data_IF_527259437950
#
_entry.id   IF_527259437950
#
_cell.length_a   1.000
_cell.length_b   1.000
_cell.length_c   1.000
_cell.angle_alpha   90.00
_cell.angle_beta   90.00
_cell.angle_gamma   90.00
#
_symmetry.space_group_name_H-M   'P 1'
#
loop_
_entity.id
_entity.type
_entity.pdbx_description
1 polymer ?
#
# COMPACT_ATOMS: atom_id res chain seq x y z
N UNK A 1 -23.38 -22.74 11.78
CA UNK A 1 -23.58 -21.41 11.48
C UNK A 1 -22.46 -21.36 10.03
N UNK A 2 -22.16 -22.23 8.98
CA UNK A 2 -21.35 -21.94 8.30
C UNK A 2 -21.16 -20.62 6.93
N UNK A 3 -22.01 -20.22 7.14
CA UNK A 3 -21.64 -18.78 6.03
C UNK A 3 -21.40 -17.69 6.34
N UNK A 4 -20.85 -17.06 8.09
CA UNK A 4 -20.19 -16.07 8.25
C UNK A 4 -19.19 -15.85 8.35
N UNK A 5 -18.10 -17.23 8.46
CA UNK A 5 -16.58 -16.93 8.02
C UNK A 5 -16.39 -16.54 6.72
N UNK A 6 -17.27 -16.50 5.50
CA UNK A 6 -16.85 -15.67 4.21
C UNK A 6 -17.46 -14.26 4.32
N UNK A 7 -18.33 -13.60 4.94
CA UNK A 7 -18.61 -12.49 5.11
C UNK A 7 -18.06 -11.44 5.67
N UNK A 8 -17.62 -10.26 5.18
CA UNK A 8 -16.63 -9.47 5.48
C UNK A 8 -17.61 -8.17 5.97
N UNK A 9 -17.53 -6.91 6.70
CA UNK A 9 -17.94 -5.51 6.71
C UNK A 9 -17.07 -4.71 5.88
N UNK A 10 -17.54 -4.58 4.89
CA UNK A 10 -16.94 -3.21 4.24
C UNK A 10 -16.70 -2.14 4.27
N UNK A 11 -16.02 -0.86 5.12
CA UNK A 11 -16.29 -0.20 5.83
C UNK A 11 -14.75 1.11 4.90
N UNK A 12 -15.03 2.26 4.85
CA UNK A 12 -13.90 3.37 4.91
C UNK A 12 -13.59 4.36 5.72
N UNK A 13 -12.39 4.47 5.32
CA UNK A 13 -12.40 5.45 6.27
C UNK A 13 -10.94 6.34 5.43
N UNK A 14 -10.37 7.72 5.21
CA UNK A 14 -9.32 8.69 4.95
C UNK A 14 -9.38 8.24 3.34
N UNK A 15 -9.80 7.70 2.41
CA UNK A 15 -10.05 7.44 1.10
C UNK A 15 -9.68 6.05 0.70
N UNK A 16 -9.40 5.56 1.83
CA UNK A 16 -8.99 3.71 2.00
C UNK A 16 -10.54 2.79 2.14
N UNK A 17 -10.48 1.67 1.66
CA UNK A 17 -11.41 0.41 1.88
C UNK A 17 -11.29 -0.48 2.85
N UNK A 18 -11.65 -1.14 3.76
CA UNK A 18 -11.40 -2.42 4.41
C UNK A 18 -12.15 -3.33 4.53
N UNK A 19 -11.82 -4.96 4.89
CA UNK A 19 -12.68 -5.37 5.02
C UNK A 19 -12.32 -6.11 6.43
N UNK A 20 -13.09 -6.29 7.38
CA UNK A 20 -13.30 -6.58 8.55
C UNK A 20 -14.39 -8.18 8.65
N UNK A 21 -14.37 -9.24 9.06
CA UNK A 21 -14.62 -10.52 9.44
C UNK A 21 -16.09 -10.45 10.19
N UNK A 22 -17.20 -10.33 9.96
CA UNK A 22 -17.75 -10.25 10.53
C UNK A 22 -18.45 -11.18 11.65
N UNK A 23 -17.52 -12.12 11.56
CA UNK A 23 -17.52 -13.33 12.58
C UNK A 23 -17.09 -11.85 14.16
N UNK A 24 -15.97 -12.05 13.73
CA UNK A 24 -15.40 -11.05 14.60
C UNK A 24 -15.92 -9.78 15.44
N UNK A 25 -17.16 -9.36 14.41
CA UNK A 25 -18.01 -8.16 15.17
C UNK A 25 -19.34 -8.11 15.90
N UNK A 26 -19.36 -7.91 16.83
CA UNK A 26 -20.65 -7.67 17.53
C UNK A 26 -22.01 -6.81 17.44
N UNK A 27 -21.43 -5.92 16.83
CA UNK A 27 -22.50 -4.95 16.45
C UNK A 27 -21.89 -3.47 15.93
N UNK A 28 -22.90 -2.72 14.94
CA UNK A 28 -22.46 -1.16 14.96
C UNK A 28 -23.45 -0.11 15.59
N UNK A 29 -22.61 1.02 16.40
CA UNK A 29 -23.05 1.77 17.15
C UNK A 29 -23.20 3.17 15.82
N UNK A 30 -23.79 4.17 16.43
CA UNK A 30 -23.47 5.45 16.09
C UNK A 30 -22.21 6.32 16.55
N UNK A 31 -21.29 6.58 15.55
CA UNK A 31 -20.15 7.34 15.81
C UNK A 31 -20.39 8.89 16.85
N UNK A 32 -21.18 9.39 16.81
CA UNK A 32 -21.64 10.42 17.75
C UNK A 32 -21.33 10.43 18.98
N UNK A 33 -21.96 9.52 19.15
CA UNK A 33 -22.35 8.87 21.06
C UNK A 33 -21.29 7.98 21.34
N UNK A 34 -20.42 8.18 21.09
CA UNK A 34 -19.24 6.94 22.09
C UNK A 34 -19.74 6.85 23.40
N UNK A 35 -19.90 5.65 23.85
CA UNK A 35 -20.46 5.39 25.49
C UNK A 35 -19.25 5.25 26.45
N UNK A 36 -19.98 6.14 27.90
CA UNK A 36 -18.66 6.09 28.69
C UNK A 36 -18.20 4.41 29.05
N UNK A 37 -16.81 4.72 29.25
CA UNK A 37 -15.62 3.78 29.46
C UNK A 37 -15.80 2.75 28.36
N UNK A 38 -16.03 2.86 27.18
CA UNK A 38 -15.59 2.21 25.94
C UNK A 38 -14.41 2.15 25.44
N UNK A 39 -13.62 1.60 24.91
CA UNK A 39 -12.33 1.72 24.35
C UNK A 39 -12.35 2.12 22.78
N UNK A 40 -12.27 2.96 22.51
CA UNK A 40 -12.49 3.11 20.80
C UNK A 40 -10.95 3.70 20.19
N UNK A 41 -10.56 2.69 19.27
CA UNK A 41 -9.73 3.21 18.53
C UNK A 41 -9.84 3.82 17.18
N UNK A 42 -9.70 5.26 16.95
CA UNK A 42 -9.89 5.44 15.23
C UNK A 42 -8.26 5.08 14.34
N UNK A 43 -9.56 4.42 13.42
CA UNK A 43 -8.87 3.64 11.98
C UNK A 43 -8.23 4.47 11.27
N UNK A 44 -8.82 6.01 11.62
CA UNK A 44 -7.89 6.79 10.16
C UNK A 44 -6.50 7.27 10.98
N UNK A 45 -6.12 7.54 12.42
CA UNK A 45 -5.13 7.59 13.30
C UNK A 45 -4.34 6.28 13.07
N UNK A 46 -4.76 5.16 12.96
CA UNK A 46 -4.16 4.06 13.19
C UNK A 46 -3.19 3.94 11.43
N UNK A 47 -4.33 4.15 10.99
CA UNK A 47 -3.75 4.11 9.14
C UNK A 47 -2.72 4.95 8.88
N UNK A 48 -2.34 5.97 9.61
CA UNK A 48 -1.50 7.09 8.94
C UNK A 48 -1.92 7.96 8.19
N UNK A 49 -3.24 8.48 8.60
CA UNK A 49 -4.48 9.35 8.51
C UNK A 49 -4.14 9.89 8.70
N UNK A 50 -4.43 11.57 8.18
CA UNK A 50 -4.19 13.15 9.23
C UNK A 50 -4.82 12.59 10.51
N UNK A 51 -5.80 11.58 10.97
CA UNK A 51 -6.49 11.82 11.96
C UNK A 51 -7.82 12.64 12.44
N UNK A 52 -7.64 14.04 11.48
CA UNK A 52 -8.70 14.90 11.11
C UNK A 52 -9.98 14.05 10.49
N UNK A 53 -10.39 13.24 11.10
CA UNK A 53 -11.82 12.58 10.29
C UNK A 53 -12.76 14.14 10.76
N UNK A 54 -12.34 14.88 10.31
CA UNK A 54 -13.03 16.32 10.12
C UNK A 54 -14.78 15.94 9.63
N UNK A 55 -15.19 16.17 11.11
CA UNK A 55 -16.60 16.44 11.11
C UNK A 55 -17.44 15.96 9.80
N UNK A 56 -17.12 14.66 9.50
CA UNK A 56 -17.77 13.80 8.66
C UNK A 56 -19.06 13.76 9.42
N UNK A 57 -20.02 13.68 8.77
CA UNK A 57 -22.02 14.07 9.42
C UNK A 57 -21.95 12.48 9.50
N UNK A 58 -21.30 11.37 9.17
CA UNK A 58 -21.84 10.12 9.60
C UNK A 58 -20.15 9.85 9.88
N UNK A 59 -20.00 9.00 10.90
CA UNK A 59 -19.33 8.30 11.86
C UNK A 59 -19.97 7.12 12.94
N UNK A 60 -18.96 5.94 12.58
CA UNK A 60 -19.65 4.30 12.80
C UNK A 60 -18.79 4.37 13.93
N UNK A 61 -19.33 3.21 15.05
CA UNK A 61 -18.15 2.57 15.72
C UNK A 61 -18.88 0.90 15.66
N UNK A 62 -17.58 0.57 15.31
CA UNK A 62 -17.78 -1.39 14.89
C UNK A 62 -16.92 -1.34 16.01
N UNK A 63 -18.29 -2.49 16.87
CA UNK A 63 -17.98 -3.27 18.54
C UNK A 63 -17.28 -4.45 17.79
N UNK A 64 -16.15 -4.90 18.51
CA UNK A 64 -15.55 -6.20 18.40
C UNK A 64 -15.86 -6.92 19.25
N UNK A 65 -16.12 -8.71 19.28
CA UNK A 65 -16.45 -9.82 19.54
C UNK A 65 -14.63 -9.81 20.31
N UNK A 66 -14.52 -8.79 21.53
CA UNK A 66 -13.59 -9.46 22.74
C UNK A 66 -13.59 -9.02 23.91
N UNK A 67 -12.92 -9.59 24.93
CA UNK A 67 -13.36 -9.27 25.90
C UNK A 67 -12.35 -8.02 26.19
N UNK A 68 -13.48 -6.96 27.03
CA UNK A 68 -13.30 -5.76 27.23
C UNK A 68 -13.82 -4.54 26.24
N UNK A 69 -14.74 -5.27 24.77
CA UNK A 69 -15.25 -4.20 24.56
C UNK A 69 -14.67 -3.42 23.66
N UNK A 70 -13.68 -3.40 22.54
CA UNK A 70 -13.24 -2.83 21.56
C UNK A 70 -13.97 -1.85 20.49
N UNK A 71 -13.79 -0.84 20.58
CA UNK A 71 -14.29 -0.22 18.92
C UNK A 71 -13.73 0.07 18.12
N UNK A 72 -14.05 0.27 16.90
CA UNK A 72 -13.21 0.54 16.00
C UNK A 72 -14.25 2.25 15.28
N UNK A 73 -13.83 3.18 15.43
CA UNK A 73 -14.22 4.26 14.83
C UNK A 73 -13.76 4.46 13.29
N UNK A 74 -14.89 4.64 12.64
CA UNK A 74 -15.00 4.21 11.37
C UNK A 74 -15.42 5.85 9.82
N UNK A 75 -15.22 6.01 9.31
CA UNK A 75 -16.06 7.34 8.31
C UNK A 75 -17.45 6.70 7.80
N UNK A 76 -17.50 5.55 7.18
CA UNK A 76 -18.44 5.19 6.56
C UNK A 76 -18.38 3.16 6.55
N UNK A 77 -19.81 3.13 6.54
CA UNK A 77 -19.92 1.76 6.22
C UNK A 77 -20.86 1.62 5.09
N UNK A 78 -20.43 1.05 3.92
CA UNK A 78 -20.15 0.61 2.66
C UNK A 78 -21.77 -0.64 2.38
N UNK A 79 -21.26 -1.78 3.36
CA UNK A 79 -22.32 -2.85 3.33
C UNK A 79 -21.33 -4.10 3.70
N UNK A 80 -21.94 -5.27 3.26
CA UNK A 80 -21.44 -6.06 3.67
C UNK A 80 -21.03 -7.19 2.16
N UNK A 81 -19.90 -8.18 2.26
CA UNK A 81 -19.47 -8.01 1.10
C UNK A 81 -19.28 -10.03 1.30
N UNK A 82 -19.44 -11.31 0.25
CA UNK A 82 -19.13 -12.46 0.57
C UNK A 82 -17.85 -11.98 -0.40
N UNK A 83 -16.97 -12.88 1.04
CA UNK A 83 -15.20 -12.68 -0.23
C UNK A 83 -14.94 -14.37 0.41
N UNK A 84 -14.56 -14.98 -0.83
CA UNK A 84 -14.01 -16.43 -0.75
C UNK A 84 -12.17 -16.11 -0.90
N UNK A 85 -11.60 -17.40 -0.04
CA UNK A 85 -10.28 -17.29 0.27
C UNK A 85 -9.11 -16.85 -0.80
N UNK A 86 -9.85 -17.84 -1.84
CA UNK A 86 -9.15 -17.21 -3.37
C UNK A 86 -9.07 -16.18 -4.00
N UNK A 87 -9.88 -15.69 -3.48
CA UNK A 87 -10.23 -13.89 -3.66
C UNK A 87 -9.05 -13.03 -3.07
N UNK A 88 -8.81 -13.31 -2.07
CA UNK A 88 -7.79 -12.32 -1.22
C UNK A 88 -6.39 -12.79 -1.65
N UNK A 89 -5.96 -12.12 -2.19
CA UNK A 89 -4.48 -11.79 -2.63
C UNK A 89 -3.17 -11.33 -1.06
N UNK A 90 -2.81 -12.32 -0.71
CA UNK A 90 -1.56 -11.84 -0.13
C UNK A 90 -0.66 -10.42 -0.39
N UNK A 91 -0.39 -9.55 1.01
CA UNK A 91 0.38 -8.22 0.47
C UNK A 91 1.80 -8.83 0.29
N UNK A 92 2.49 -8.14 -0.66
CA UNK A 92 3.93 -9.03 -0.45
C UNK A 92 5.16 -8.22 0.68
N UNK A 93 5.77 -8.98 1.25
CA UNK A 93 6.87 -8.75 2.45
C UNK A 93 7.16 -6.74 2.20
N UNK A 94 7.51 -6.24 0.78
CA UNK A 94 7.90 -4.96 1.11
C UNK A 94 7.03 -4.34 1.43
N UNK A 95 6.00 -4.30 1.06
CA UNK A 95 4.49 -3.31 1.81
C UNK A 95 4.14 -3.58 3.25
N UNK A 96 5.41 -4.68 3.76
CA UNK A 96 4.62 -5.00 5.46
C UNK A 96 5.01 -4.22 6.27
N UNK A 97 5.22 -3.74 7.29
CA UNK A 97 5.84 -3.17 8.20
C UNK A 97 5.47 -3.12 9.72
N UNK A 98 5.54 -2.48 10.81
CA UNK A 98 5.63 -2.72 12.18
C UNK A 98 4.44 -2.25 12.19
N UNK A 99 4.38 -0.91 11.72
CA UNK A 99 3.05 -0.21 11.72
C UNK A 99 1.87 -0.44 10.98
N UNK A 100 2.18 -1.65 9.86
CA UNK A 100 0.80 -2.16 9.16
C UNK A 100 0.28 -3.31 9.77
N UNK A 101 0.57 -4.33 11.15
CA UNK A 101 1.05 -5.55 10.85
C UNK A 101 -0.73 -6.27 11.02
N UNK A 102 -1.68 -4.94 11.19
CA UNK A 102 -2.69 -5.51 11.29
C UNK A 102 -3.59 -5.75 9.71
N UNK A 103 -2.84 -5.73 8.43
CA UNK A 103 -3.35 -5.98 7.13
C UNK A 103 -3.04 -7.23 7.13
N UNK A 104 -3.21 -7.92 6.48
CA UNK A 104 -4.04 -9.55 6.46
C UNK A 104 -3.22 -9.83 4.60
N UNK A 105 -4.18 -9.02 4.18
CA UNK A 105 -4.35 -9.21 2.61
C UNK A 105 -5.16 -8.14 1.59
N UNK A 106 -5.23 -7.75 0.45
CA UNK A 106 -6.18 -7.13 -0.02
C UNK A 106 -7.31 -8.10 -1.27
N UNK A 107 -8.31 -7.14 -1.29
CA UNK A 107 -9.14 -7.70 -2.07
C UNK A 107 -9.63 -7.02 -3.19
N UNK A 108 -9.72 -7.60 -4.68
CA UNK A 108 -10.26 -6.55 -5.47
C UNK A 108 -11.66 -5.91 -5.83
N UNK A 109 -11.76 -4.83 -5.27
CA UNK A 109 -13.70 -4.58 -5.59
C UNK A 109 -13.81 -4.98 -6.71
N UNK A 110 -15.04 -5.71 -6.92
CA UNK A 110 -16.10 -5.63 -8.43
C UNK A 110 -16.48 -4.51 -9.28
N UNK A 111 -16.81 -3.57 -8.47
CA UNK A 111 -17.69 -2.23 -8.69
C UNK A 111 -16.65 -1.85 -9.69
N UNK A 112 -15.71 -1.21 -9.22
CA UNK A 112 -14.38 -0.21 -9.47
C UNK A 112 -13.35 -0.45 -9.98
N UNK A 113 -12.92 0.41 -11.34
CA UNK A 113 -11.84 -0.22 -11.72
C UNK A 113 -10.19 0.08 -10.66
N UNK A 114 -9.83 -1.30 -10.11
CA UNK A 114 -8.39 -0.70 -9.80
C UNK A 114 -8.72 -0.14 -8.54
N UNK A 115 -10.09 -0.32 -7.63
CA UNK A 115 -9.72 -0.53 -6.00
C UNK A 115 -9.29 -1.71 -4.84
N UNK A 116 -8.59 -1.18 -3.88
CA UNK A 116 -8.16 -2.69 -3.07
C UNK A 116 -9.00 -2.39 -2.20
N UNK A 117 -9.50 -3.36 -1.34
CA UNK A 117 -9.95 -3.14 0.19
C UNK A 117 -9.26 -3.67 1.01
N UNK A 118 -8.52 -3.33 2.11
CA UNK A 118 -7.35 -4.06 2.78
C UNK A 118 -7.70 -4.64 3.74
N UNK A 119 -8.39 -6.39 3.63
CA UNK A 119 -8.60 -7.54 4.65
C UNK A 119 -7.77 -6.89 5.97
N UNK A 120 -8.48 -6.74 7.23
CA UNK A 120 -8.18 -6.42 8.69
C UNK A 120 -7.82 -7.17 9.34
N UNK A 121 -7.01 -7.49 10.13
CA UNK A 121 -7.08 -8.35 11.61
C UNK A 121 -7.59 -7.34 12.95
N UNK A 122 -8.53 -7.49 13.55
CA UNK A 122 -8.95 -6.63 14.43
C UNK A 122 -8.24 -6.97 15.83
N UNK A 123 -8.05 -8.33 15.71
CA UNK A 123 -7.18 -8.74 17.01
C UNK A 123 -5.88 -8.22 17.32
N UNK A 124 -5.54 -7.12 16.13
CA UNK A 124 -4.13 -6.65 16.31
C UNK A 124 -4.17 -5.21 16.77
N UNK A 125 -5.36 -4.17 16.66
CA UNK A 125 -5.84 -3.47 16.87
C UNK A 125 -6.22 -3.46 18.66
N UNK A 126 -6.45 -3.96 19.29
CA UNK A 126 -7.04 -4.35 21.45
C UNK A 126 -5.32 -4.68 21.88
N UNK A 127 -4.23 -4.75 20.94
CA UNK A 127 -3.01 -5.02 21.49
C UNK A 127 -1.98 -3.29 21.56
N UNK A 128 -2.02 -2.06 22.46
CA UNK A 128 -0.79 -1.95 22.31
C UNK A 128 0.49 -2.65 22.83
N UNK A 129 1.36 -3.46 22.61
CA UNK A 129 2.40 -4.32 22.83
C UNK A 129 3.71 -3.84 22.09
N UNK A 130 4.80 -3.81 22.92
CA UNK A 130 5.81 -3.10 22.30
C UNK A 130 6.36 -4.37 22.27
N UNK A 131 7.00 -4.56 20.72
CA UNK A 131 7.71 -5.95 20.35
C UNK A 131 8.01 -5.81 18.74
N UNK A 132 9.22 -4.84 18.74
CA UNK A 132 9.53 -5.29 17.63
C UNK A 132 10.63 -6.62 17.29
N UNK A 133 10.00 -7.31 17.10
CA UNK A 133 10.47 -8.67 16.40
C UNK A 133 10.68 -8.31 14.51
N UNK A 134 12.24 -7.36 14.74
CA UNK A 134 12.70 -6.99 13.16
C UNK A 134 12.43 -8.17 12.48
N UNK A 135 11.73 -8.90 11.61
CA UNK A 135 12.16 -9.85 10.81
C UNK A 135 12.83 -9.27 9.37
N UNK A 136 14.07 -9.88 9.56
CA UNK A 136 15.08 -8.99 8.65
C UNK A 136 14.42 -8.95 7.39
N UNK A 137 14.21 -7.56 7.37
CA UNK A 137 13.46 -7.52 6.25
C UNK A 137 14.44 -7.99 4.47
N UNK A 138 14.03 -8.33 3.60
CA UNK A 138 14.33 -8.43 2.18
C UNK A 138 13.97 -6.88 1.62
N UNK A 139 15.20 -6.32 1.94
CA UNK A 139 14.87 -5.08 1.14
C UNK A 139 14.68 -5.45 -0.55
N UNK A 140 14.46 -4.76 -1.06
CA UNK A 140 14.60 -4.66 -2.93
C UNK A 140 16.11 -4.95 -3.07
N UNK A 141 16.64 -6.16 -3.79
CA UNK A 141 17.91 -6.38 -3.73
C UNK A 141 18.62 -4.94 -4.73
N UNK A 142 19.43 -4.13 -4.47
CA UNK A 142 20.29 -3.21 -4.80
C UNK A 142 21.45 -4.01 -5.58
N UNK A 143 21.74 -4.15 -6.28
CA UNK A 143 23.09 -4.16 -7.03
C UNK A 143 24.37 -3.41 -7.01
N UNK A 144 25.28 -4.05 -6.69
CA UNK A 144 26.59 -3.13 -6.76
C UNK A 144 26.83 -2.08 -7.54
N UNK A 145 26.26 -2.35 -8.78
CA UNK A 145 26.43 -1.95 -10.23
C UNK A 145 25.05 -1.96 -11.03
N UNK A 146 24.76 -1.43 -11.90
CA UNK A 146 24.05 -1.15 -13.34
C UNK A 146 24.66 -1.97 -14.24
N UNK A 147 23.37 -2.61 -15.03
CA UNK A 147 24.51 -4.35 -15.83
C UNK A 147 25.02 -3.53 -17.29
N UNK A 148 25.04 -2.38 -17.68
CA UNK A 148 25.95 -2.59 -18.50
C UNK A 148 25.02 -2.56 -19.95
N UNK A 149 24.76 -2.38 -21.12
CA UNK A 149 23.68 -1.98 -22.31
C UNK A 149 22.73 -0.88 -22.83
N UNK A 150 21.32 -1.79 -22.73
CA UNK A 150 20.33 -0.10 -23.26
C UNK A 150 19.89 -0.27 -22.06
N UNK A 151 19.03 0.56 -22.02
CA UNK A 151 18.44 1.35 -21.07
C UNK A 151 17.27 2.68 -21.76
N UNK A 152 15.91 2.35 -20.83
CA UNK A 152 14.77 3.21 -21.02
C UNK A 152 14.99 4.72 -20.35
N UNK A 153 14.88 5.89 -20.47
CA UNK A 153 15.09 6.55 -19.66
C UNK A 153 13.54 7.22 -19.51
N UNK A 154 13.71 7.34 -17.81
CA UNK A 154 12.57 7.85 -17.20
C UNK A 154 12.42 8.97 -16.66
N UNK A 155 11.54 9.81 -16.77
CA UNK A 155 11.51 11.21 -15.81
C UNK A 155 10.37 11.26 -14.29
N UNK A 156 10.95 11.30 -13.22
CA UNK A 156 10.65 11.05 -12.03
C UNK A 156 10.73 12.09 -11.29
N UNK A 157 10.07 13.32 -10.76
CA UNK A 157 10.41 14.33 -10.34
C UNK A 157 11.03 15.32 -10.36
N UNK A 158 11.33 15.72 -12.31
CA UNK A 158 12.36 16.48 -12.66
C UNK A 158 14.10 15.72 -12.57
N UNK A 159 13.94 14.40 -12.37
CA UNK A 159 14.98 13.46 -12.31
C UNK A 159 15.00 12.56 -12.70
N UNK A 160 16.38 12.58 -14.04
CA UNK A 160 16.21 11.30 -14.88
C UNK A 160 16.81 9.97 -14.40
N UNK A 161 15.51 9.07 -14.38
CA UNK A 161 16.03 7.74 -14.38
C UNK A 161 16.64 6.72 -15.46
N UNK A 162 17.01 5.68 -15.10
CA UNK A 162 17.16 4.55 -16.36
C UNK A 162 17.27 2.85 -16.20
N UNK A 163 16.28 2.88 -16.27
CA UNK A 163 15.85 1.00 -16.54
C UNK A 163 16.34 0.06 -17.58
N UNK A 164 17.23 -0.80 -17.25
CA UNK A 164 17.32 -1.97 -18.25
C UNK A 164 16.38 -2.21 -18.65
N UNK A 165 16.43 -2.12 -19.91
CA UNK A 165 15.34 -2.61 -20.62
C UNK A 165 15.08 -4.09 -21.16
N UNK A 166 16.09 -4.86 -20.71
CA UNK A 166 16.05 -6.34 -20.72
C UNK A 166 14.80 -6.86 -19.15
N UNK A 167 15.05 -5.76 -17.61
CA UNK A 167 14.41 -5.94 -16.83
C UNK A 167 12.90 -5.80 -17.12
N UNK A 168 12.62 -5.04 -18.12
CA UNK A 168 11.02 -4.30 -18.44
C UNK A 168 10.00 -5.40 -18.61
N UNK A 169 8.97 -5.38 -17.70
CA UNK A 169 7.73 -6.46 -18.01
C UNK A 169 7.07 -5.80 -18.99
N UNK A 170 6.11 -4.34 -18.55
CA UNK A 170 6.03 -3.42 -19.36
C UNK A 170 5.68 -1.97 -18.99
N UNK A 171 4.95 -1.31 -19.61
CA UNK A 171 4.83 0.24 -19.51
C UNK A 171 3.14 0.22 -20.02
N UNK A 172 3.29 0.72 -18.76
CA UNK A 172 1.64 1.02 -17.70
C UNK A 172 1.30 3.03 -18.37
N UNK A 173 0.23 2.93 -18.56
CA UNK A 173 -0.19 4.72 -18.42
C UNK A 173 -0.91 4.38 -17.79
N UNK A 174 -0.98 5.71 -16.45
CA UNK A 174 -1.40 6.52 -15.76
C UNK A 174 -1.95 5.30 -14.66
N UNK A 175 -1.01 4.84 -14.02
CA UNK A 175 -0.95 3.59 -13.13
C UNK A 175 -1.98 4.20 -11.79
N UNK A 176 -3.14 3.56 -11.35
CA UNK A 176 -3.97 4.08 -10.30
C UNK A 176 -3.26 3.35 -9.05
N UNK A 177 -2.09 3.47 -8.77
CA UNK A 177 -1.49 3.48 -7.10
C UNK A 177 -2.32 3.89 -5.98
N UNK A 178 -2.61 2.81 -5.21
CA UNK A 178 -3.14 2.93 -3.85
C UNK A 178 -2.34 3.10 -2.93
N UNK A 179 -2.17 3.68 -2.22
CA UNK A 179 -1.46 4.04 -1.07
C UNK A 179 -1.64 2.86 0.42
N UNK A 180 -0.68 2.30 0.82
CA UNK A 180 -1.23 1.18 1.46
C UNK A 180 -0.42 2.19 3.40
N UNK A 181 -2.38 1.29 4.14
CA UNK A 181 -1.88 2.18 5.38
C UNK A 181 -0.43 1.89 6.00
N UNK A 182 0.31 2.55 6.96
CA UNK A 182 1.57 2.63 7.75
C UNK A 182 2.67 2.24 6.71
N UNK A 183 2.69 2.00 5.25
CA UNK A 183 3.85 1.60 4.63
C UNK A 183 4.91 2.70 4.78
N UNK A 184 6.00 2.03 4.77
CA UNK A 184 7.24 2.94 4.40
C UNK A 184 7.24 4.32 3.49
N UNK A 185 8.23 4.98 3.76
CA UNK A 185 7.82 6.38 3.10
C UNK A 185 8.54 5.95 1.61
N UNK A 186 9.36 4.74 1.04
CA UNK A 186 9.89 4.21 0.28
C UNK A 186 8.72 3.54 -0.89
N UNK A 187 7.50 3.34 -0.05
CA UNK A 187 6.34 2.56 -0.98
C UNK A 187 5.55 3.57 -1.15
N UNK A 188 5.43 3.79 -2.40
CA UNK A 188 4.35 4.74 -3.15
C UNK A 188 2.82 4.05 -2.37
N UNK A 189 2.80 2.84 -3.03
CA UNK A 189 1.79 2.18 -2.73
C UNK A 189 1.76 0.53 -3.67
N UNK A 190 0.50 -0.12 -3.89
CA UNK A 190 0.27 -1.18 -4.48
C UNK A 190 -0.82 -0.76 -5.94
N UNK A 191 -0.56 -1.28 -7.12
CA UNK A 191 -1.23 -0.93 -8.09
C UNK A 191 -1.97 -2.63 -8.64
N UNK A 192 -2.89 -3.11 -9.45
CA UNK A 192 -3.51 -3.89 -10.10
C UNK A 192 -2.50 -4.31 -11.60
N UNK A 193 -1.69 -5.43 -12.13
CA UNK A 193 -1.21 -5.49 -13.32
C UNK A 193 -1.47 -6.84 -13.61
N UNK A 194 -2.70 -6.97 -14.68
CA UNK A 194 -3.31 -8.26 -14.67
C UNK A 194 -3.49 -9.42 -13.74
N UNK A 195 -3.86 -8.60 -13.04
CA UNK A 195 -4.62 -9.63 -11.24
C UNK A 195 -3.57 -9.84 -10.52
N UNK A 196 -2.31 -9.19 -10.80
CA UNK A 196 -1.32 -9.16 -9.96
C UNK A 196 -1.27 -8.38 -8.74
N UNK A 197 -0.79 -8.13 -8.00
CA UNK A 197 -0.27 -6.91 -6.97
C UNK A 197 1.28 -6.09 -7.73
N UNK A 198 1.30 -5.14 -8.03
CA UNK A 198 2.80 -4.70 -8.11
C UNK A 198 3.00 -3.74 -7.04
N UNK A 199 4.24 -3.33 -6.55
CA UNK A 199 4.62 -2.74 -5.88
C UNK A 199 4.93 -1.36 -6.05
N UNK A 200 4.38 -0.34 -5.85
CA UNK A 200 5.30 1.07 -6.32
C UNK A 200 6.28 1.46 -5.68
N UNK A 201 7.14 1.53 -5.64
CA UNK A 201 8.26 2.23 -4.70
C UNK A 201 8.68 4.30 -5.28
N UNK A 202 8.84 4.87 -4.50
CA UNK A 202 9.21 6.23 -4.38
C UNK A 202 11.18 6.18 -4.63
N UNK A 203 11.56 6.62 -6.18
CA UNK A 203 12.89 6.50 -6.58
C UNK A 203 13.81 7.68 -5.46
N UNK A 204 13.44 8.68 -5.03
CA UNK A 204 13.82 9.92 -4.22
C UNK A 204 14.09 8.98 -2.30
N UNK A 205 13.28 8.47 -2.13
CA UNK A 205 13.83 7.91 -0.81
C UNK A 205 14.67 6.69 -0.94
N UNK A 206 14.73 5.68 -1.66
CA UNK A 206 15.42 4.54 -2.27
C UNK A 206 17.00 4.78 -2.47
N UNK A 207 17.28 6.13 -2.74
CA UNK A 207 18.22 7.09 -3.64
C UNK A 207 18.89 7.31 -2.11
N UNK A 208 18.93 7.25 -0.86
CA UNK A 208 19.54 7.76 0.07
C UNK A 208 20.02 9.83 0.26
N UNK A 209 19.15 9.90 -0.89
CA UNK A 209 19.38 11.53 -0.89
C UNK A 209 18.06 12.48 0.24
N UNK A 210 18.74 12.89 0.69
CA UNK A 210 17.33 14.15 1.83
C UNK A 210 17.19 15.13 0.78
N UNK A 211 16.15 14.95 0.14
CA UNK A 211 15.85 15.87 -0.74
C UNK A 211 14.09 15.73 -0.68
N UNK A 212 13.22 17.40 -0.61
CA UNK A 212 12.45 17.18 0.09
C UNK A 212 10.87 17.03 -0.84
N UNK A 213 10.29 16.42 -0.03
CA UNK A 213 9.27 16.25 -0.47
C UNK A 213 8.68 15.54 -1.72
N UNK A 214 7.92 14.75 -2.06
CA UNK A 214 6.99 14.15 -2.83
C UNK A 214 5.64 14.67 -3.12
N UNK A 215 5.85 15.97 -3.54
CA UNK A 215 4.47 17.03 -3.63
C UNK A 215 3.55 16.23 -4.84
N UNK A 216 2.60 16.42 -4.77
CA UNK A 216 1.55 15.85 -5.31
C UNK A 216 2.13 15.41 -6.87
N UNK A 217 3.12 14.69 -7.28
CA UNK A 217 3.28 14.08 -8.58
C UNK A 217 2.03 13.64 -9.88
N UNK A 218 1.60 14.26 -10.17
CA UNK A 218 0.67 13.30 -11.27
C UNK A 218 1.97 12.61 -12.00
N UNK A 219 1.68 11.09 -11.54
CA UNK A 219 2.13 10.14 -12.43
C UNK A 219 1.34 10.15 -13.60
N UNK A 220 1.76 10.08 -15.37
CA UNK A 220 1.41 9.85 -16.16
C UNK A 220 1.50 8.27 -17.00
N UNK A 221 2.79 7.65 -15.98
CA UNK A 221 3.06 5.97 -16.79
C UNK A 221 3.59 5.54 -15.63
N UNK A 222 3.98 4.56 -15.58
CA UNK A 222 4.67 3.30 -14.58
C UNK A 222 5.35 2.39 -15.98
N UNK A 223 6.22 2.12 -15.23
CA UNK A 223 7.46 0.84 -15.71
C UNK A 223 7.01 0.10 -14.41
N UNK A 224 6.80 -1.14 -15.08
CA UNK A 224 6.66 -2.57 -14.32
C UNK A 224 8.06 -3.07 -14.79
N UNK A 225 8.70 -3.95 -13.51
CA UNK A 225 9.74 -4.62 -13.28
C UNK A 225 9.61 -6.08 -12.46
N UNK A 226 9.76 -7.51 -13.35
CA UNK A 226 9.47 -8.26 -12.38
C UNK A 226 11.14 -8.62 -11.48
N UNK A 227 10.37 -9.47 -10.14
CA UNK A 227 11.41 -9.44 -8.87
C UNK A 227 11.78 -10.31 -8.37
N UNK A 228 11.70 -11.52 -9.14
CA UNK A 228 11.59 -12.78 -8.46
C UNK A 228 9.97 -13.62 -8.42
N UNK A 229 9.52 -13.48 -6.69
CA UNK A 229 8.14 -13.59 -7.05
C UNK A 229 6.87 -12.75 -6.61
N UNK A 230 7.51 -11.30 -6.88
CA UNK A 230 6.64 -10.26 -6.98
C UNK A 230 6.93 -8.94 -8.21
N UNK A 231 6.07 -7.99 -8.09
CA UNK A 231 6.15 -7.41 -9.19
C UNK A 231 6.78 -6.10 -8.16
N UNK A 232 7.60 -4.97 -9.15
CA UNK A 232 8.03 -4.00 -8.94
C UNK A 232 7.59 -2.51 -9.56
N UNK A 233 6.91 -1.49 -9.78
CA UNK A 233 6.55 -0.62 -10.14
C UNK A 233 7.35 0.56 -10.29
N UNK A 234 7.63 1.48 -10.89
CA UNK A 234 8.10 3.19 -10.99
C UNK A 234 7.63 3.81 -11.32
N UNK A 235 6.93 4.92 -10.62
CA UNK A 235 6.14 5.76 -11.42
C UNK A 235 6.94 6.81 -11.89
N UNK A 236 6.35 7.68 -13.00
CA UNK A 236 6.92 8.46 -13.68
C UNK A 236 6.44 9.40 -14.62
N UNK A 237 6.72 10.68 -14.84
CA UNK A 237 5.81 11.90 -15.99
C UNK A 237 6.11 11.77 -16.94
N UNK A 238 7.08 11.03 -17.52
CA UNK A 238 7.26 10.50 -19.29
C UNK A 238 8.47 9.38 -19.04
N UNK A 239 8.15 8.55 -20.68
CA UNK A 239 9.16 8.04 -21.18
C UNK A 239 10.18 8.51 -21.84
N UNK A 240 11.30 8.11 -21.92
CA UNK A 240 12.14 8.65 -22.99
C UNK A 240 12.21 7.49 -23.90
N UNK A 241 13.48 7.46 -24.99
CA UNK A 241 14.07 6.82 -25.77
C UNK A 241 14.63 5.60 -25.15
N UNK A 242 14.91 4.69 -26.17
CA UNK A 242 16.05 3.82 -25.58
C UNK A 242 17.42 4.31 -25.99
N UNK A 243 18.28 4.38 -24.78
CA UNK A 243 19.84 5.30 -24.61
C UNK A 243 20.84 4.17 -24.41
N UNK A 244 21.81 4.31 -24.94
CA UNK A 244 23.34 3.52 -24.07
C UNK A 244 23.93 4.28 -23.12
N UNK A 245 23.17 3.95 -22.12
CA UNK A 245 23.42 4.74 -21.27
C UNK A 245 25.52 4.84 -20.33
N UNK A 246 26.01 5.63 -19.83
CA UNK A 246 27.49 4.96 -19.04
C UNK A 246 27.24 4.42 -18.60
N UNK A 247 28.78 3.92 -18.09
CA UNK A 247 28.80 2.84 -17.17
C UNK A 247 28.98 3.38 -15.70
N UNK A 248 28.36 4.74 -15.49
CA UNK A 248 28.29 5.06 -14.40
C UNK A 248 27.24 5.29 -13.70
N UNK A 249 26.05 4.45 -13.66
CA UNK A 249 24.71 4.46 -13.28
C UNK A 249 24.80 3.88 -11.49
N UNK A 250 24.66 4.79 -10.53
CA UNK A 250 24.65 4.55 -9.36
C UNK A 250 22.74 3.66 -9.28
N UNK A 251 23.00 2.21 -8.60
CA UNK A 251 21.80 1.49 -8.40
C UNK A 251 21.39 2.55 -7.78
N UNK A 252 19.45 2.49 -7.77
CA UNK A 252 18.64 2.45 -7.09
C UNK A 252 17.79 1.57 -6.52
N UNK A 253 17.28 0.55 -7.51
CA UNK A 253 16.32 -0.78 -7.57
C UNK A 253 17.05 -1.40 -8.38
N UNK A 254 17.16 -2.67 -7.87
CA UNK A 254 17.60 -3.73 -8.91
C UNK A 254 16.50 -3.45 -10.32
N UNK A 255 17.37 -3.04 -11.98
CA UNK A 255 17.10 -2.81 -13.16
C UNK A 255 16.78 -1.10 -12.95
N UNK A 256 16.81 -0.54 -12.13
CA UNK A 256 17.22 0.96 -12.28
C UNK A 256 18.14 1.52 -11.72
N UNK A 257 18.53 2.64 -12.09
CA UNK A 257 19.84 3.48 -12.33
C UNK A 257 19.29 5.09 -11.80
N UNK A 258 20.40 5.63 -11.82
CA UNK A 258 20.11 7.05 -11.70
C UNK A 258 21.86 7.88 -11.98
N UNK A 259 22.20 8.73 -13.10
CA UNK A 259 23.58 9.20 -13.02
C UNK A 259 23.77 9.69 -11.56
N UNK A 260 25.01 9.56 -11.20
CA UNK A 260 25.76 10.57 -10.07
C UNK A 260 25.90 11.80 -10.65
N UNK A 261 25.06 13.08 -9.46
CA UNK A 261 25.21 14.28 -9.83
C UNK A 261 26.81 14.43 -9.69
N UNK A 262 27.59 15.10 -10.76
CA UNK A 262 28.55 16.26 -10.37
C UNK A 262 28.54 16.74 -8.94
#
# INVERSE_FOLDING_TARGET
MEGLEKLYLLFSTDGLYYLLPVSKMERILDGRDIPDGLAVADVSEITGGSGDMGKSDRQYIILLKEEGGHGLLVEHITGMLEVHEGELISLPEPVLSGANRYLKAVYKLKNEEAVWAYAVDPGIFAKPEDSAEDKRRREPRVPDRMPGGTYISLEYGGRRLYVDKESVSAVVSSPRIQRVPGAEEEILGIADYQGKVVVYYNPVKMGGTKQAGAGSLEYTCGIILEQGDWMIGIPCSDIGGQEEVPDDLLPVINGVGAKSCD
#
